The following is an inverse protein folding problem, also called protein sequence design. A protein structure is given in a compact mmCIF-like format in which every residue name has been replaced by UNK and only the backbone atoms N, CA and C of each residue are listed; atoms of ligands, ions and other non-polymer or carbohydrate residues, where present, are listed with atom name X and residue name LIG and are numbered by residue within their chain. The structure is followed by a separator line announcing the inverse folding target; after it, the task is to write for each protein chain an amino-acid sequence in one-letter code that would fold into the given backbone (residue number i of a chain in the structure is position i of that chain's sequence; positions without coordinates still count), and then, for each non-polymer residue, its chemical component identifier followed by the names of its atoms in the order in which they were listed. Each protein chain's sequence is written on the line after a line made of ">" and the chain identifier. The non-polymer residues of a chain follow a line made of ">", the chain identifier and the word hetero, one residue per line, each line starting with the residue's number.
data_IF_688577121313
#
_entry.id   IF_688577121313
#
_cell.length_a   1.000
_cell.length_b   1.000
_cell.length_c   1.000
_cell.angle_alpha   90.00
_cell.angle_beta   90.00
_cell.angle_gamma   90.00
#
_symmetry.space_group_name_H-M   'P 1'
#
loop_
_entity.id
_entity.type
_entity.pdbx_description
1 polymer ?
#
# COMPACT_ATOMS: atom_id res chain seq x y z
N UNK A 1 -4.74 -9.85 18.70
CA UNK A 1 -4.26 -9.42 17.20
C UNK A 1 -3.39 -10.15 17.17
N UNK A 2 -2.98 -10.54 15.38
CA UNK A 2 -1.81 -11.21 14.96
C UNK A 2 -0.46 -9.96 15.00
N UNK A 3 0.44 -10.78 15.02
CA UNK A 3 1.80 -10.06 15.24
C UNK A 3 2.38 -9.43 13.74
N UNK A 4 2.82 -8.45 13.92
CA UNK A 4 2.80 -7.73 11.78
C UNK A 4 3.59 -8.15 11.35
N UNK A 5 4.70 -9.49 11.85
CA UNK A 5 5.51 -10.21 11.05
C UNK A 5 4.83 -11.55 10.15
N UNK A 6 3.13 -11.67 10.52
CA UNK A 6 2.46 -12.79 10.24
C UNK A 6 1.52 -11.77 9.07
N UNK A 7 1.47 -10.74 8.45
CA UNK A 7 0.72 -9.74 8.11
C UNK A 7 1.64 -8.21 7.29
N UNK A 8 2.85 -8.55 7.06
CA UNK A 8 3.60 -7.68 6.53
C UNK A 8 3.61 -6.90 5.13
N UNK A 9 2.75 -5.99 5.26
CA UNK A 9 2.09 -5.41 4.00
C UNK A 9 3.61 -3.94 3.34
N UNK A 10 3.17 -4.11 2.32
CA UNK A 10 4.59 -3.40 1.49
C UNK A 10 4.94 -2.18 2.03
N UNK A 11 3.32 -1.12 2.61
CA UNK A 11 3.49 0.28 3.06
C UNK A 11 4.74 0.17 4.04
N UNK A 12 4.04 -0.70 5.24
CA UNK A 12 4.61 -0.91 6.59
C UNK A 12 6.27 -1.34 6.46
N UNK A 13 6.52 -2.26 5.41
CA UNK A 13 8.10 -2.38 5.39
C UNK A 13 8.84 -1.21 4.26
N UNK A 14 8.21 -0.27 3.25
CA UNK A 14 8.88 0.85 3.20
C UNK A 14 8.70 1.98 4.19
N UNK A 15 7.74 2.29 4.90
CA UNK A 15 7.55 3.63 5.63
C UNK A 15 8.43 3.36 7.32
N UNK A 16 8.57 4.46 7.87
CA UNK A 16 9.08 4.35 9.30
C UNK A 16 8.07 4.19 9.88
N UNK A 17 8.07 3.70 11.12
CA UNK A 17 7.06 3.44 12.31
C UNK A 17 6.55 5.07 12.34
N UNK A 18 7.20 6.32 12.74
CA UNK A 18 6.70 7.46 13.00
C UNK A 18 5.56 7.93 11.44
N UNK A 19 5.65 7.40 10.43
CA UNK A 19 5.32 7.68 9.13
C UNK A 19 4.19 7.11 9.10
N UNK A 20 4.54 5.59 9.40
CA UNK A 20 2.95 4.75 9.63
C UNK A 20 2.15 5.46 10.68
N UNK A 21 2.59 5.78 11.87
CA UNK A 21 1.50 6.20 12.95
C UNK A 21 0.88 7.56 11.88
N UNK A 22 1.37 8.33 11.41
CA UNK A 22 1.58 9.91 10.80
C UNK A 22 0.20 9.79 10.11
N UNK A 23 0.23 8.31 8.72
CA UNK A 23 -0.81 8.16 8.02
C UNK A 23 -1.80 7.41 8.46
N UNK A 24 -2.05 6.42 9.57
CA UNK A 24 -3.01 5.74 9.88
C UNK A 24 -3.45 6.38 11.43
N UNK A 25 -4.74 6.95 11.58
CA UNK A 25 -5.29 7.48 12.96
C UNK A 25 -5.90 6.73 13.43
N UNK A 26 -6.14 6.09 14.53
CA UNK A 26 -5.55 5.56 15.26
C UNK A 26 -4.46 4.40 14.66
N UNK A 27 -2.72 4.21 15.14
CA UNK A 27 -2.39 3.01 15.28
C UNK A 27 -1.86 2.52 16.54
N UNK A 28 -2.58 2.57 18.02
CA UNK A 28 -2.03 1.80 18.57
C UNK A 28 -2.04 0.27 19.02
N UNK A 29 -2.16 -0.89 17.49
CA UNK A 29 -2.01 -2.04 17.41
C UNK A 29 -0.41 -2.47 17.60
N UNK A 30 0.42 -1.40 17.33
CA UNK A 30 1.66 -2.30 17.28
C UNK A 30 2.70 -1.10 17.84
N UNK A 31 3.56 -1.27 18.40
CA UNK A 31 4.57 -1.70 19.01
C UNK A 31 5.98 -1.00 17.97
N UNK A 32 6.78 0.31 18.11
CA UNK A 32 7.79 0.69 17.22
C UNK A 32 8.80 -0.74 17.09
N UNK A 33 8.68 -1.40 18.39
CA UNK A 33 9.95 -2.79 18.13
C UNK A 33 9.40 -3.82 17.46
N UNK A 34 7.98 -4.30 17.58
CA UNK A 34 7.40 -5.27 16.93
C UNK A 34 7.46 -4.83 15.33
N UNK A 35 7.24 -3.70 14.99
CA UNK A 35 7.23 -3.54 13.69
C UNK A 35 8.79 -3.47 13.29
N UNK A 36 10.16 -2.83 13.96
CA UNK A 36 10.98 -3.49 13.50
C UNK A 36 11.62 -4.88 13.44
N UNK A 37 11.09 -5.67 14.35
CA UNK A 37 11.43 -7.04 14.52
C UNK A 37 10.55 -7.80 12.96
N UNK A 38 9.20 -7.72 12.64
CA UNK A 38 8.85 -7.64 11.45
C UNK A 38 9.70 -7.56 10.17
N UNK A 39 9.76 -6.14 10.34
CA UNK A 39 10.62 -5.53 9.09
C UNK A 39 11.89 -6.72 8.87
N UNK A 40 12.72 -6.72 9.83
CA UNK A 40 13.72 -7.83 10.06
C UNK A 40 13.44 -9.47 9.62
N UNK A 41 12.57 -9.92 10.27
CA UNK A 41 12.04 -11.07 9.31
C UNK A 41 10.77 -11.75 9.66
N UNK A 42 10.11 -10.90 8.32
CA UNK A 42 8.74 -11.24 7.75
C UNK A 42 8.51 -12.68 8.05
N UNK A 43 7.36 -13.16 8.50
CA UNK A 43 6.93 -14.42 7.83
C UNK A 43 6.06 -14.52 6.91
N UNK A 44 4.80 -13.54 6.84
CA UNK A 44 3.94 -13.43 5.46
C UNK A 44 4.43 -12.13 5.15
N UNK A 45 4.99 -11.81 3.77
CA UNK A 45 4.93 -10.61 2.70
C UNK A 45 3.28 -11.11 2.39
N UNK A 46 3.03 -9.47 2.66
CA UNK A 46 1.65 -9.20 1.16
C UNK A 46 2.45 -8.21 0.26
N UNK A 47 2.60 -8.51 -1.03
CA UNK A 47 2.87 -7.42 -1.34
C UNK A 47 1.67 -6.63 -2.23
N UNK A 48 1.43 -5.87 -1.51
CA UNK A 48 0.26 -4.78 -1.75
C UNK A 48 1.09 -3.39 -2.50
N UNK A 49 0.36 -2.71 -3.03
CA UNK A 49 1.08 -1.29 -3.63
C UNK A 49 0.32 -0.03 -2.74
N UNK A 50 1.46 0.95 -2.73
CA UNK A 50 1.02 2.23 -2.18
C UNK A 50 1.28 3.42 -3.34
N UNK A 51 1.49 4.68 -2.63
CA UNK A 51 1.73 5.52 -3.48
C UNK A 51 3.30 5.63 -3.77
N UNK A 52 4.05 4.81 -3.22
CA UNK A 52 5.99 4.85 -3.13
C UNK A 52 5.82 3.94 -4.13
N UNK A 53 4.95 2.64 -4.16
CA UNK A 53 5.22 1.20 -4.60
C UNK A 53 3.70 1.12 -5.76
N UNK A 54 3.99 1.60 -6.86
CA UNK A 54 3.13 1.37 -7.92
C UNK A 54 2.83 0.03 -8.48
N UNK A 55 3.56 -0.91 -8.73
CA UNK A 55 3.28 -1.63 -9.16
C UNK A 55 3.93 -2.85 -8.30
N UNK A 56 2.65 -4.24 -8.81
CA UNK A 56 3.15 -5.35 -8.00
C UNK A 56 4.27 -6.12 -8.71
N UNK A 57 5.02 -7.10 -7.91
CA UNK A 57 6.09 -7.52 -8.12
C UNK A 57 5.98 -8.96 -9.41
N UNK A 58 4.79 -8.59 -9.69
CA UNK A 58 4.80 -9.82 -11.61
C UNK A 58 4.95 -8.65 -12.17
N UNK A 59 5.12 -8.11 -12.32
CA UNK A 59 4.53 -6.77 -13.25
C UNK A 59 6.37 -6.43 -13.60
N UNK A 60 6.40 -6.10 -14.91
CA UNK A 60 7.82 -5.83 -15.29
C UNK A 60 8.13 -4.75 -14.89
N UNK A 61 9.85 -4.52 -14.46
CA UNK A 61 10.25 -3.34 -13.73
C UNK A 61 9.71 -2.83 -13.12
N UNK A 62 8.84 -3.67 -12.03
CA UNK A 62 8.36 -3.23 -10.78
C UNK A 62 9.35 -2.51 -9.56
N UNK A 63 8.56 -1.43 -8.79
CA UNK A 63 9.48 -0.63 -8.04
C UNK A 63 8.99 -1.68 -6.84
N UNK A 64 8.45 -2.68 -6.50
CA UNK A 64 8.21 -2.86 -5.53
C UNK A 64 9.63 -3.77 -4.72
N UNK A 65 9.92 -3.09 -3.58
CA UNK A 65 10.89 -4.32 -2.58
C UNK A 65 11.06 -5.80 -2.50
N UNK A 66 10.05 -6.16 -2.86
CA UNK A 66 10.19 -7.65 -3.15
C UNK A 66 9.98 -8.57 -4.86
N UNK A 67 10.40 -7.58 -5.57
CA UNK A 67 10.77 -7.71 -6.57
C UNK A 67 11.65 -8.96 -7.27
N UNK A 68 12.74 -8.52 -6.53
CA UNK A 68 13.79 -9.70 -6.40
C UNK A 68 13.71 -11.03 -6.08
N UNK A 69 12.96 -11.20 -5.23
CA UNK A 69 12.47 -12.13 -4.22
C UNK A 69 12.04 -12.87 -4.98
N UNK A 70 11.19 -12.62 -5.29
CA UNK A 70 9.65 -12.85 -6.25
C UNK A 70 10.69 -13.58 -7.24
N UNK A 71 11.26 -13.26 -8.01
CA UNK A 71 11.91 -13.23 -9.26
C UNK A 71 12.87 -15.15 -9.17
N UNK A 72 13.37 -14.74 -7.68
CA UNK A 72 14.08 -15.97 -7.15
C UNK A 72 13.53 -17.10 -7.22
N UNK A 73 12.37 -16.99 -6.14
CA UNK A 73 11.26 -18.27 -6.21
C UNK A 73 10.51 -18.33 -7.62
N UNK A 74 10.22 -17.68 -8.14
CA UNK A 74 9.70 -18.10 -9.64
C UNK A 74 10.10 -19.01 -10.63
N UNK A 75 11.60 -18.79 -10.14
CA UNK A 75 12.56 -19.67 -11.26
C UNK A 75 12.37 -20.98 -10.42
N UNK A 76 11.62 -21.45 -9.25
CA UNK A 76 11.99 -22.58 -8.75
C UNK A 76 10.46 -23.13 -8.73
N UNK A 77 9.71 -22.60 -9.31
CA UNK A 77 8.05 -23.11 -9.62
C UNK A 77 7.82 -23.45 -11.32
N UNK A 78 7.00 -24.25 -11.78
CA UNK A 78 6.53 -24.73 -13.19
C UNK A 78 6.87 -23.53 -13.85
N UNK A 79 6.29 -21.93 -13.30
CA UNK A 79 6.16 -20.81 -14.37
C UNK A 79 7.39 -20.09 -14.44
N UNK A 80 8.30 -20.86 -14.32
CA UNK A 80 9.79 -20.17 -14.34
C UNK A 80 9.52 -19.54 -15.99
N UNK A 81 9.14 -20.14 -17.03
CA UNK A 81 9.21 -19.88 -18.43
C UNK A 81 8.12 -18.97 -18.45
N UNK A 82 7.13 -18.63 -17.87
CA UNK A 82 6.35 -17.13 -17.79
C UNK A 82 7.32 -16.05 -18.54
N UNK A 83 6.89 -15.18 -19.45
CA UNK A 83 7.00 -13.71 -18.43
C UNK A 83 6.76 -13.25 -17.83
N UNK A 84 6.94 -11.75 -17.39
CA UNK A 84 6.54 -10.72 -16.47
C UNK A 84 5.22 -10.23 -16.95
N UNK A 85 4.49 -9.91 -16.26
CA UNK A 85 3.25 -9.18 -16.96
C UNK A 85 3.59 -7.92 -17.25
N UNK A 86 3.11 -7.25 -18.49
CA UNK A 86 3.14 -5.81 -18.79
C UNK A 86 2.54 -5.01 -18.26
N UNK A 87 2.97 -3.60 -18.52
CA UNK A 87 2.26 -2.55 -17.17
C UNK A 87 1.33 -2.37 -18.07
N UNK A 88 0.34 -2.44 -18.00
CA UNK A 88 -1.42 -1.77 -18.43
C UNK A 88 -1.68 -0.33 -18.20
N UNK A 89 -0.74 -0.09 -16.93
CA UNK A 89 -1.41 1.67 -16.39
C UNK A 89 -1.37 2.50 -17.83
N UNK A 90 -2.30 3.06 -17.72
CA UNK A 90 -2.56 4.26 -18.21
C UNK A 90 -1.97 5.26 -17.72
N UNK A 91 -1.66 6.37 -18.78
CA UNK A 91 -0.39 7.36 -18.78
C UNK A 91 -0.92 8.52 -17.33
N UNK A 92 -1.94 9.03 -17.38
CA UNK A 92 -2.55 9.59 -15.73
C UNK A 92 -2.22 8.56 -14.42
N UNK A 93 -2.40 7.47 -14.91
CA UNK A 93 -1.27 6.68 -13.59
C UNK A 93 0.13 7.02 -13.58
N UNK A 94 0.28 6.66 -14.10
CA UNK A 94 2.11 6.55 -14.36
C UNK A 94 2.48 7.85 -14.00
N UNK A 95 1.89 8.86 -14.73
CA UNK A 95 2.23 10.06 -14.28
C UNK A 95 2.07 10.65 -12.64
N UNK A 96 1.04 10.00 -12.32
CA UNK A 96 0.88 10.43 -10.93
C UNK A 96 1.59 9.83 -10.08
N UNK A 97 2.27 8.38 -10.15
CA UNK A 97 3.30 7.44 -9.76
C UNK A 97 4.33 8.40 -9.94
N UNK A 98 4.64 9.13 -10.77
CA UNK A 98 5.84 9.84 -11.05
C UNK A 98 6.52 11.35 -9.87
N UNK A 99 5.22 11.54 -9.85
CA UNK A 99 5.09 12.69 -8.83
C UNK A 99 5.75 12.75 -7.22
N UNK A 100 4.90 11.34 -6.81
CA UNK A 100 5.46 11.07 -5.48
C UNK A 100 7.08 10.74 -5.24
N UNK A 101 7.49 10.01 -5.97
CA UNK A 101 8.85 10.11 -6.55
C UNK A 101 9.75 11.12 -6.65
N UNK A 102 9.30 12.27 -6.76
CA UNK A 102 10.09 13.46 -6.93
C UNK A 102 10.08 14.34 -6.05
N UNK A 103 8.75 14.49 -5.20
CA UNK A 103 8.43 15.25 -4.16
C UNK A 103 9.44 14.32 -3.05
N UNK A 104 10.06 15.56 -2.19
CA UNK A 104 10.21 14.96 -0.52
C UNK A 104 9.68 14.09 0.18
N UNK A 105 10.44 13.20 0.84
CA UNK A 105 8.86 11.85 1.63
C UNK A 105 8.73 12.80 1.93
N UNK A 106 8.95 13.61 3.28
CA UNK A 106 8.18 14.44 4.17
C UNK A 106 6.94 14.82 4.01
N UNK A 107 6.76 15.74 2.69
CA UNK A 107 5.54 16.04 2.12
C UNK A 107 4.98 15.36 1.63
N UNK A 108 5.69 14.27 0.61
CA UNK A 108 4.89 13.03 -0.16
C UNK A 108 3.97 12.38 1.87
N UNK A 109 4.88 11.95 2.59
CA UNK A 109 4.13 11.28 3.69
C UNK A 109 2.65 12.46 4.92
N UNK A 110 2.74 13.72 4.40
CA UNK A 110 2.27 14.70 5.39
C UNK A 110 0.66 14.54 4.60
N UNK A 111 0.83 14.80 2.87
CA UNK A 111 0.03 14.73 1.61
C UNK A 111 -0.51 13.51 2.23
N UNK A 112 -0.53 12.48 2.36
CA UNK A 112 -0.69 11.18 1.91
C UNK A 112 -1.54 10.41 3.50
N UNK A 113 -1.27 11.27 4.49
CA UNK A 113 -1.54 11.76 6.02
C UNK A 113 -3.02 12.21 5.73
N UNK A 114 -2.78 13.00 5.15
CA UNK A 114 -4.00 14.43 5.07
C UNK A 114 -5.37 13.60 3.93
N UNK A 115 -4.77 12.63 3.02
CA UNK A 115 -5.77 12.43 1.82
C UNK A 115 -5.92 10.90 3.32
N UNK A 116 -5.81 10.36 3.70
CA UNK A 116 -6.21 9.09 4.37
C UNK A 116 -7.02 9.16 4.97
N UNK A 117 -6.77 10.44 6.53
CA UNK A 117 -7.17 10.79 7.78
C UNK A 117 -8.48 12.06 7.25
N UNK A 118 -8.50 13.24 6.52
CA UNK A 118 -9.35 13.41 6.51
C UNK A 118 -10.24 13.39 4.73
N UNK A 119 -9.47 13.32 3.86
CA UNK A 119 -10.47 12.89 2.37
C UNK A 119 -11.06 12.02 2.22
N UNK A 120 -10.29 10.95 2.57
CA UNK A 120 -11.07 9.94 2.24
C UNK A 120 -12.53 9.51 3.38
N UNK A 121 -12.37 9.36 4.60
CA UNK A 121 -13.39 9.59 4.98
C UNK A 121 -14.47 10.37 5.10
N UNK A 122 -14.26 11.83 4.56
CA UNK A 122 -14.93 12.74 3.93
C UNK A 122 -15.79 12.73 3.00
N UNK A 123 -15.01 11.65 2.14
CA UNK A 123 -15.66 11.72 0.92
C UNK A 123 -16.13 10.18 1.16
N UNK A 124 -16.54 9.12 2.05
CA UNK A 124 -16.77 8.04 1.79
C UNK A 124 -18.40 8.51 2.65
N UNK A 125 -18.02 9.65 3.64
CA UNK A 125 -19.63 9.89 4.32
C UNK A 125 -20.81 10.26 3.12
N UNK A 126 -20.13 11.43 2.71
CA UNK A 126 -20.76 11.91 1.22
C UNK A 126 -21.39 10.89 0.27
N UNK A 127 -20.51 9.89 0.02
CA UNK A 127 -21.05 8.90 -1.35
C UNK A 127 -21.92 7.86 -0.16
N UNK A 128 -21.71 7.59 1.12
CA UNK A 128 -23.09 7.16 1.73
C UNK A 128 -24.04 7.66 1.74
N UNK A 129 -24.29 9.19 2.12
CA UNK A 129 -25.18 9.48 1.86
C UNK A 129 -26.04 9.94 0.66
N UNK A 130 -25.48 9.92 -0.45
CA UNK A 130 -26.12 10.49 -1.27
C UNK A 130 -26.46 8.82 -2.02
N UNK A 131 -25.98 7.71 -2.10
CA UNK A 131 -26.28 6.63 -1.99
C UNK A 131 -27.48 5.53 -1.00
N UNK A 132 -27.92 5.95 0.20
CA UNK A 132 -28.57 5.66 1.03
C UNK A 132 -29.91 6.16 -0.25
N UNK A 133 -30.79 4.86 -0.75
CA UNK A 133 -32.27 5.62 -1.02
C UNK A 133 -33.01 5.48 -0.19
N UNK A 134 -33.78 6.76 -0.39
CA UNK A 134 -34.92 6.89 0.46
C UNK A 134 -35.95 6.41 0.83
N UNK A 135 -36.02 5.53 1.81
CA UNK A 135 -36.87 4.43 1.92
C UNK A 135 -37.55 5.00 3.03
N UNK A 136 -38.23 6.20 3.24
CA UNK A 136 -38.28 6.92 4.04
C UNK A 136 -39.90 8.23 3.74
N UNK A 137 -40.11 7.46 2.39
CA UNK A 137 -41.61 7.83 1.26
C UNK A 137 -42.52 7.20 1.21
N UNK A 138 -42.54 5.81 2.12
CA UNK A 138 -43.86 5.22 1.97
C UNK A 138 -44.61 4.76 3.30
N UNK A 139 -45.38 5.80 3.50
CA UNK A 139 -46.32 5.34 4.76
C UNK A 139 -46.98 6.49 5.54
#
# INVERSE_FOLDING_TARGET
>A
LLEPQYNMLTSIYIFGYDEIIKMKKPVEYYTKNQIIRAKKKPAIIHATTCFYVRKRMWIEKSDSPYAVLYAQYRKETEWNHMEFCKDTRGLKKKLYGGIWHIMPRKAAVCIAAFMINCVRPTYAKITVKMNLPTIAKQS
#
